data_IF_396002750611
#
_entry.id   IF_396002750611
#
_cell.length_a   1.000
_cell.length_b   1.000
_cell.length_c   1.000
_cell.angle_alpha   90.00
_cell.angle_beta   90.00
_cell.angle_gamma   90.00
#
_symmetry.space_group_name_H-M   'P 1'
#
loop_
_entity.id
_entity.type
_entity.pdbx_description
1 polymer ?
#
# COMPACT_ATOMS: atom_id res chain seq x y z
N UNK A 1 17.86 21.74 9.87
CA UNK A 1 17.49 20.22 10.05
C UNK A 1 16.62 19.66 9.09
N UNK A 2 16.65 19.56 8.33
CA UNK A 2 15.41 18.74 7.03
C UNK A 2 14.81 17.67 8.09
N UNK A 3 13.32 17.44 8.29
CA UNK A 3 12.86 16.83 8.95
C UNK A 3 12.40 15.43 7.87
N UNK A 4 11.99 14.12 7.83
CA UNK A 4 11.71 13.18 7.23
C UNK A 4 10.55 13.91 5.67
N UNK A 5 10.88 13.27 4.95
CA UNK A 5 9.63 14.10 3.80
C UNK A 5 8.54 13.95 4.47
N UNK A 6 7.39 14.33 4.26
CA UNK A 6 6.19 14.31 3.92
C UNK A 6 5.68 12.98 3.41
N UNK A 7 4.56 12.40 4.02
CA UNK A 7 3.94 11.46 3.44
C UNK A 7 3.08 11.87 2.44
N UNK A 8 2.99 11.26 0.85
CA UNK A 8 2.19 11.56 -0.03
C UNK A 8 0.68 10.50 0.36
N UNK A 9 -0.22 10.61 0.38
CA UNK A 9 -1.58 9.98 0.33
C UNK A 9 -1.98 9.34 -1.36
N UNK A 10 -1.72 7.99 -1.03
CA UNK A 10 -2.11 7.44 -2.42
C UNK A 10 -2.87 6.32 -2.52
N UNK A 11 -3.83 5.75 -3.36
CA UNK A 11 -4.03 4.89 -4.18
C UNK A 11 -3.21 3.81 -3.63
N UNK A 12 -3.28 2.11 -3.07
CA UNK A 12 -3.06 1.01 -3.17
C UNK A 12 -2.42 1.14 -4.98
N UNK A 13 -3.27 0.56 -6.11
CA UNK A 13 -3.38 1.15 -7.47
C UNK A 13 -2.03 1.35 -7.60
N UNK A 14 -2.23 3.05 -7.21
CA UNK A 14 -0.70 3.98 -7.89
C UNK A 14 0.38 3.80 -7.10
N UNK A 15 0.92 2.88 -6.09
CA UNK A 15 1.99 2.58 -5.59
C UNK A 15 3.13 2.39 -6.26
N UNK A 16 3.00 1.18 -6.94
CA UNK A 16 3.72 0.80 -8.23
C UNK A 16 4.27 1.71 -9.19
N UNK A 17 4.05 2.88 -9.25
CA UNK A 17 4.37 4.14 -10.53
C UNK A 17 4.91 5.05 -9.45
N UNK A 18 4.92 4.99 -8.40
CA UNK A 18 5.54 6.47 -7.34
C UNK A 18 6.89 5.85 -7.62
N UNK A 19 8.02 6.91 -7.33
CA UNK A 19 9.46 7.24 -7.25
C UNK A 19 10.01 6.21 -6.49
N UNK A 20 11.05 5.37 -6.22
CA UNK A 20 11.21 4.74 -5.09
C UNK A 20 12.03 5.95 -3.77
N UNK A 21 12.02 5.08 -2.74
CA UNK A 21 12.11 5.77 -1.37
C UNK A 21 11.33 7.15 -1.27
N UNK A 22 9.68 7.27 -2.12
CA UNK A 22 8.82 8.22 -1.94
C UNK A 22 8.29 7.66 -0.74
N UNK A 23 7.87 8.64 0.58
CA UNK A 23 7.29 8.29 1.79
C UNK A 23 5.97 8.00 1.04
N UNK A 24 4.86 7.44 1.54
CA UNK A 24 3.65 7.04 1.10
C UNK A 24 2.60 7.08 2.05
N UNK A 25 1.46 7.49 2.18
CA UNK A 25 0.09 7.02 3.12
C UNK A 25 -1.04 6.36 2.30
N UNK A 26 -1.62 5.16 2.54
CA UNK A 26 -2.66 4.36 1.84
C UNK A 26 -2.95 3.48 3.23
N UNK A 27 -4.50 3.44 2.42
CA UNK A 27 -5.10 2.00 3.00
C UNK A 27 -4.99 0.96 2.51
N UNK A 28 -5.42 -0.38 3.09
CA UNK A 28 -5.10 -1.90 2.81
C UNK A 28 -6.01 -2.82 3.72
N UNK A 29 -6.70 -3.71 2.93
CA UNK A 29 -7.23 -4.68 4.01
C UNK A 29 -6.06 -5.75 3.57
N UNK A 30 -5.79 -6.61 4.75
CA UNK A 30 -4.77 -7.35 5.09
C UNK A 30 -5.47 -8.38 4.08
N UNK A 31 -4.62 -8.84 3.20
CA UNK A 31 -5.36 -10.46 2.25
C UNK A 31 -4.45 -11.51 3.36
N UNK A 32 -2.81 -11.35 3.19
CA UNK A 32 -2.42 -12.67 4.27
C UNK A 32 -1.36 -11.54 5.04
N UNK A 33 -0.85 -12.83 6.02
CA UNK A 33 0.34 -12.25 6.77
C UNK A 33 1.79 -13.47 6.65
N UNK A 34 2.50 -13.32 5.77
CA UNK A 34 3.46 -14.20 6.00
C UNK A 34 4.75 -14.26 6.96
N UNK A 35 4.12 -14.91 8.27
CA UNK A 35 5.10 -14.42 9.21
C UNK A 35 6.46 -14.84 9.37
N UNK A 36 6.82 -15.84 8.75
CA UNK A 36 8.50 -16.25 8.50
C UNK A 36 9.18 -14.81 7.91
N UNK A 37 8.74 -14.29 6.75
CA UNK A 37 9.09 -13.05 6.49
C UNK A 37 8.72 -11.21 7.00
N UNK A 38 7.70 -11.42 7.98
CA UNK A 38 7.34 -9.83 8.43
C UNK A 38 6.73 -9.42 7.54
N UNK A 39 5.89 -10.22 6.31
CA UNK A 39 5.08 -9.49 5.46
C UNK A 39 3.85 -9.42 5.08
N UNK A 40 3.18 -8.25 5.07
CA UNK A 40 1.56 -8.56 4.84
C UNK A 40 1.44 -8.26 3.37
N UNK A 41 0.70 -9.12 3.10
CA UNK A 41 0.47 -8.20 1.69
C UNK A 41 -1.25 -7.59 2.00
N UNK A 42 -1.21 -6.62 1.60
CA UNK A 42 -2.19 -5.30 1.67
C UNK A 42 -3.04 -5.44 -0.10
N UNK A 43 -4.19 -5.89 0.06
CA UNK A 43 -5.41 -5.51 -1.10
C UNK A 43 -6.07 -4.28 -0.77
N UNK A 44 -6.82 -3.59 -1.85
CA UNK A 44 -8.06 -2.76 -2.03
C UNK A 44 -8.19 -2.60 -3.70
N UNK A 45 -10.00 -3.05 -3.72
CA UNK A 45 -10.32 -3.24 -4.58
C UNK A 45 -11.00 -1.81 -5.51
N UNK A 46 -9.65 -0.94 -5.79
CA UNK A 46 -9.70 0.45 -6.22
C UNK A 46 -8.77 0.73 -6.97
N UNK A 47 -8.97 0.86 -8.70
CA UNK A 47 -9.95 0.93 -8.71
C UNK A 47 -11.00 0.15 -9.33
N UNK A 48 -12.58 0.31 -9.28
CA UNK A 48 -12.80 -1.52 -9.28
C UNK A 48 -12.81 -1.92 -10.95
N UNK A 49 -11.98 -2.77 -11.11
CA UNK A 49 -11.86 -3.13 -12.37
C UNK A 49 -13.16 -4.19 -13.04
N UNK A 50 -13.13 -3.22 -14.45
CA UNK A 50 -14.54 -3.63 -14.81
C UNK A 50 -14.43 -5.60 -15.54
N UNK A 51 -13.68 -6.06 -15.34
CA UNK A 51 -13.62 -7.75 -16.02
C UNK A 51 -13.83 -8.75 -14.20
N UNK A 52 -14.49 -9.36 -14.19
CA UNK A 52 -14.28 -10.57 -12.93
C UNK A 52 -13.06 -11.10 -12.96
N UNK A 53 -11.99 -10.92 -14.19
CA UNK A 53 -10.82 -11.80 -13.92
C UNK A 53 -9.93 -10.99 -13.71
N UNK A 54 -9.54 -10.02 -13.21
CA UNK A 54 -8.73 -9.22 -12.75
C UNK A 54 -8.51 -9.43 -11.25
N UNK A 55 -7.07 -9.72 -10.57
CA UNK A 55 -7.08 -9.59 -9.22
C UNK A 55 -7.18 -8.07 -9.00
N UNK A 56 -8.00 -8.03 -7.49
CA UNK A 56 -7.35 -6.46 -7.25
C UNK A 56 -6.43 -5.91 -7.08
N UNK A 57 -5.80 -4.89 -6.89
CA UNK A 57 -4.34 -4.19 -6.74
C UNK A 57 -4.15 -4.82 -5.64
N UNK A 58 -2.40 -5.33 -5.40
CA UNK A 58 -2.21 -5.95 -4.09
C UNK A 58 -0.70 -5.53 -4.28
N UNK A 59 -0.08 -5.05 -2.35
CA UNK A 59 1.34 -4.86 -2.76
C UNK A 59 1.78 -5.71 -1.22
N UNK A 60 2.80 -6.19 -1.36
CA UNK A 60 3.93 -6.08 -0.30
C UNK A 60 3.92 -5.31 0.97
N UNK A 61 4.18 -5.63 2.40
CA UNK A 61 4.33 -4.39 3.05
C UNK A 61 5.16 -5.26 3.81
N UNK A 62 6.35 -4.76 4.30
CA UNK A 62 7.23 -5.09 5.33
C UNK A 62 7.17 -4.53 6.66
N UNK A 63 7.13 -5.26 7.91
CA UNK A 63 6.55 -4.71 8.87
C UNK A 63 7.79 -5.28 9.66
N UNK A 64 8.82 -5.38 9.65
CA UNK A 64 9.44 -6.63 10.64
C UNK A 64 10.41 -5.46 11.73
N UNK A 65 10.51 -3.92 11.22
CA UNK A 65 10.79 -2.92 12.06
C UNK A 65 9.63 -2.46 12.62
N UNK A 66 8.44 -2.55 12.52
CA UNK A 66 7.71 -2.03 13.44
C UNK A 66 6.60 -3.47 14.43
N UNK A 67 7.36 -4.20 14.23
CA UNK A 67 6.61 -5.99 14.69
C UNK A 67 6.19 -6.09 15.78
N UNK A 68 6.83 -4.93 16.96
CA UNK A 68 7.02 -5.19 18.49
C UNK A 68 5.98 -3.77 18.38
N UNK A 69 5.34 -3.44 17.99
CA UNK A 69 4.25 -2.29 18.46
C UNK A 69 3.21 -2.68 17.71
N UNK A 70 2.67 -3.47 16.74
CA UNK A 70 1.91 -4.41 16.14
C UNK A 70 1.08 -5.27 17.00
N UNK A 71 -0.32 -5.01 17.19
CA UNK A 71 -1.34 -5.77 18.02
C UNK A 71 -1.70 -6.75 16.57
N UNK A 72 -2.63 -7.84 17.41
CA UNK A 72 -3.29 -8.49 16.34
C UNK A 72 -4.35 -8.10 15.36
N UNK A 73 -4.37 -7.09 15.94
CA UNK A 73 -5.91 -5.90 14.69
C UNK A 73 -5.04 -5.73 13.66
N UNK A 74 -3.91 -5.38 13.72
CA UNK A 74 -3.77 -5.20 12.32
C UNK A 74 -2.83 -6.16 11.51
N UNK A 75 -2.76 -7.55 12.01
CA UNK A 75 -2.23 -8.64 11.45
C UNK A 75 -3.51 -9.39 10.98
N UNK A 76 -4.30 -9.31 11.36
CA UNK A 76 -5.36 -10.25 10.82
C UNK A 76 -6.28 -10.05 9.71
N UNK A 77 -6.30 -10.85 8.94
CA UNK A 77 -7.01 -11.30 7.56
C UNK A 77 -8.70 -10.49 7.74
N UNK A 78 -8.28 -9.60 6.83
CA UNK A 78 -9.76 -8.79 6.84
C UNK A 78 -9.24 -7.77 7.23
N UNK A 79 -8.95 -7.22 8.45
CA UNK A 79 -8.41 -6.11 8.70
C UNK A 79 -7.99 -4.72 7.89
N UNK A 80 -9.12 -3.52 7.71
CA UNK A 80 -8.58 -2.42 7.25
C UNK A 80 -7.43 -1.75 7.94
N UNK A 81 -6.41 -1.40 7.45
CA UNK A 81 -5.61 -0.61 8.22
C UNK A 81 -4.63 0.25 7.10
N UNK A 82 -3.94 1.09 8.12
CA UNK A 82 -3.59 2.80 7.35
C UNK A 82 -2.00 2.11 7.61
N UNK A 83 -1.38 2.73 6.45
CA UNK A 83 0.43 2.27 6.70
C UNK A 83 0.80 3.89 6.10
N UNK A 84 1.96 4.12 6.51
CA UNK A 84 2.97 4.77 6.11
C UNK A 84 4.25 4.15 6.15
N UNK A 85 4.83 3.98 4.83
CA UNK A 85 6.09 3.68 4.47
C UNK A 85 6.74 4.24 3.55
N UNK A 86 8.01 3.76 3.27
CA UNK A 86 8.43 4.05 1.73
C UNK A 86 8.78 2.77 0.95
N UNK A 87 8.55 3.28 -0.23
CA UNK A 87 8.09 2.79 -1.44
C UNK A 87 9.69 1.90 -1.83
N UNK A 88 9.51 0.99 -2.28
CA UNK A 88 11.07 0.60 -2.36
C UNK A 88 10.63 -0.46 -3.79
N UNK A 89 11.75 -0.53 -4.36
CA UNK A 89 11.69 -1.09 -5.89
C UNK A 89 12.81 -2.05 -5.85
N UNK A 90 12.58 -3.28 -6.02
CA UNK A 90 13.96 -3.89 -6.28
C UNK A 90 14.32 -4.31 -7.58
N UNK A 91 15.09 -4.89 -8.14
CA UNK A 91 15.21 -5.83 -9.22
C UNK A 91 15.29 -7.13 -9.12
N UNK A 92 15.89 -7.35 -7.60
CA UNK A 92 15.95 -8.77 -7.27
C UNK A 92 15.18 -9.34 -6.03
N UNK A 93 13.91 -8.89 -5.64
CA UNK A 93 13.27 -9.96 -4.72
C UNK A 93 12.67 -10.59 -4.92
N UNK A 94 13.01 -11.98 -5.74
CA UNK A 94 12.84 -13.21 -6.09
C UNK A 94 11.81 -13.74 -4.75
N UNK A 95 11.61 -13.29 -3.83
CA UNK A 95 10.63 -13.74 -2.59
C UNK A 95 8.98 -12.96 -2.81
N UNK A 96 9.64 -11.74 -3.67
CA UNK A 96 7.78 -11.08 -3.84
C UNK A 96 6.94 -11.98 -4.89
N UNK A 97 8.09 -12.53 -6.06
CA UNK A 97 7.32 -13.51 -7.12
C UNK A 97 6.75 -14.66 -6.50
N UNK A 98 7.03 -15.47 -5.50
CA UNK A 98 6.52 -16.20 -4.62
C UNK A 98 5.67 -15.84 -3.93
N UNK A 99 5.34 -14.43 -3.33
CA UNK A 99 3.96 -14.64 -2.78
C UNK A 99 3.08 -14.28 -3.30
N UNK A 100 3.23 -13.22 -4.98
CA UNK A 100 2.65 -13.40 -5.72
C UNK A 100 2.13 -14.42 -6.69
N UNK A 101 1.02 -15.38 -6.22
CA UNK A 101 1.23 -16.58 -6.79
C UNK A 101 0.66 -15.82 -7.96
N UNK A 102 0.95 -16.77 -9.16
CA UNK A 102 0.89 -17.32 -10.90
C UNK A 102 0.23 -15.78 -11.40
N UNK A 103 -1.09 -14.91 -10.99
CA UNK A 103 -2.14 -14.02 -11.57
C UNK A 103 -2.27 -12.78 -11.57
N UNK A 104 -1.32 -12.25 -10.91
CA UNK A 104 -0.76 -11.02 -10.55
C UNK A 104 0.28 -10.29 -11.53
N UNK A 105 -0.04 -9.54 -12.40
CA UNK A 105 1.34 -9.15 -13.37
C UNK A 105 1.67 -7.73 -12.42
N UNK A 106 2.78 -8.04 -11.21
CA UNK A 106 3.41 -7.03 -10.94
C UNK A 106 4.68 -6.80 -11.39
N UNK A 107 4.28 -5.23 -12.28
CA UNK A 107 5.39 -4.71 -12.97
C UNK A 107 6.60 -4.48 -12.11
N UNK A 108 7.90 -5.02 -12.36
CA UNK A 108 9.14 -4.33 -11.07
C UNK A 108 8.41 -5.20 -9.22
N UNK A 109 9.67 -6.19 -8.70
CA UNK A 109 9.12 -5.90 -7.16
C UNK A 109 8.85 -5.01 -6.66
N UNK A 110 8.04 -4.09 -6.36
CA UNK A 110 7.68 -3.26 -5.76
C UNK A 110 7.15 -3.59 -4.02
N UNK A 111 7.69 -3.20 -3.07
CA UNK A 111 6.93 -2.98 -1.88
C UNK A 111 7.16 -1.79 -1.28
N UNK A 112 6.36 -1.57 0.27
CA UNK A 112 6.50 -0.64 0.60
C UNK A 112 7.26 -0.97 2.59
N UNK A 113 8.29 -0.60 2.72
CA UNK A 113 8.96 -0.23 4.11
C UNK A 113 7.73 0.20 5.27
N UNK A 114 7.22 -0.39 5.59
CA UNK A 114 6.27 0.49 7.11
C UNK A 114 7.38 0.70 8.40
N UNK A 115 6.57 2.04 8.97
CA UNK A 115 7.59 2.84 9.48
C UNK A 115 6.14 3.31 10.98
N UNK A 116 5.12 2.76 10.21
CA UNK A 116 3.72 3.44 11.18
C UNK A 116 2.83 2.36 10.29
N UNK A 117 1.77 1.52 11.56
CA UNK A 117 0.93 0.82 10.90
C UNK A 117 -0.28 1.21 12.23
N UNK A 118 -1.53 1.35 11.72
CA UNK A 118 -3.14 1.82 12.70
C UNK A 118 -3.96 1.34 12.07
N UNK A 119 -5.17 1.04 12.59
CA UNK A 119 -6.16 0.23 12.36
C UNK A 119 -7.08 1.57 11.78
N UNK A 120 -7.61 1.34 10.55
CA UNK A 120 -8.39 1.95 10.28
C UNK A 120 -10.16 2.23 11.17
N UNK A 121 -10.48 1.27 11.42
CA UNK A 121 -11.27 1.08 12.83
C UNK A 121 -12.63 0.90 11.51
N UNK A 122 -14.14 1.16 11.81
CA UNK A 122 -15.24 0.93 11.05
C UNK A 122 -14.54 1.94 9.71
N UNK A 123 -14.73 2.38 8.96
CA UNK A 123 -14.31 2.97 7.00
C UNK A 123 -15.18 2.57 6.35
N UNK A 124 -16.03 4.40 6.35
CA UNK A 124 -16.62 3.93 4.84
C UNK A 124 -15.33 3.91 3.48
N UNK A 125 -15.68 2.75 2.71
CA UNK A 125 -14.67 2.68 1.44
C UNK A 125 -14.79 3.73 0.47
N UNK A 126 -15.96 4.39 0.76
CA UNK A 126 -16.83 4.86 -0.61
C UNK A 126 -16.58 6.27 -0.21
N UNK A 127 -16.65 6.78 0.71
CA UNK A 127 -16.15 8.12 1.16
C UNK A 127 -14.45 8.25 1.22
N UNK A 128 -13.75 7.07 1.39
CA UNK A 128 -12.19 7.27 1.16
C UNK A 128 -11.71 7.43 0.13
N UNK A 129 -12.26 6.74 -0.58
CA UNK A 129 -12.46 6.45 -2.38
C UNK A 129 -12.30 8.04 -2.83
N UNK A 130 -13.57 9.00 -2.72
CA UNK A 130 -14.26 10.04 -2.90
C UNK A 130 -12.99 10.71 -2.50
N UNK A 131 -12.88 10.83 -0.98
CA UNK A 131 -12.02 12.63 -0.88
C UNK A 131 -10.86 12.13 -1.21
N UNK A 132 -9.99 10.73 -1.72
CA UNK A 132 -8.42 10.95 -1.67
C UNK A 132 -8.43 10.90 -3.48
N UNK A 133 -9.40 10.54 -4.13
CA UNK A 133 -9.77 11.04 -5.96
C UNK A 133 -9.69 12.82 -5.74
N UNK A 134 -10.89 13.53 -5.08
CA UNK A 134 -10.61 14.75 -5.20
C UNK A 134 -9.24 15.28 -4.43
N UNK A 135 -9.05 14.98 -3.62
CA UNK A 135 -7.66 15.42 -2.98
C UNK A 135 -6.39 15.21 -4.13
N UNK A 136 -6.25 13.76 -4.76
CA UNK A 136 -5.43 13.79 -5.73
C UNK A 136 -5.86 15.15 -7.02
N UNK A 137 -6.72 15.39 -7.56
CA UNK A 137 -7.16 16.26 -8.42
C UNK A 137 -7.02 17.35 -8.28
N UNK A 138 -7.31 17.88 -6.96
CA UNK A 138 -6.77 19.12 -6.42
C UNK A 138 -5.24 19.49 -6.76
N UNK A 139 -4.15 18.16 -6.06
CA UNK A 139 -2.95 18.32 -6.16
C UNK A 139 -2.59 18.46 -7.59
N UNK A 140 -2.94 17.95 -8.60
CA UNK A 140 -2.99 17.45 -9.92
C UNK A 140 -3.26 19.00 -10.54
N UNK A 141 -4.47 19.72 -10.10
CA UNK A 141 -4.57 21.51 -10.29
C UNK A 141 -3.57 22.25 -9.98
N UNK A 142 -3.16 21.48 -8.81
CA UNK A 142 -2.20 22.91 -8.01
C UNK A 142 -0.81 22.80 -8.90
N UNK A 143 -0.17 21.56 -9.39
CA UNK A 143 1.20 21.58 -10.00
C UNK A 143 1.18 22.73 -11.29
N UNK A 144 2.19 23.75 -11.50
CA UNK A 144 2.28 24.38 -12.45
C UNK A 144 2.82 23.45 -13.98
N UNK A 145 2.03 23.56 -14.85
CA UNK A 145 2.67 22.61 -16.11
C UNK A 145 3.82 23.27 -16.07
N UNK A 146 5.02 22.37 -16.11
CA UNK A 146 6.26 22.81 -16.51
C UNK A 146 6.61 22.21 -17.89
#
# INVERSE_FOLDING_TARGET
MNGPLPSTRAFLADIPSLPADSKVRFLGCVKTYQISKGLLVLEHNYPRFKKPRDNPPSIAVDVNAILETMTWEELCVGAWINVIGYVRKSPAAAWVKEVASAHASMPESVHVDAVIVFPAGPIDLGEYEQILGDLQEVERMRRPVE
#
